data_IF_723648090058
#
_entry.id   IF_723648090058
#
_cell.length_a   1.000
_cell.length_b   1.000
_cell.length_c   1.000
_cell.angle_alpha   90.00
_cell.angle_beta   90.00
_cell.angle_gamma   90.00
#
_symmetry.space_group_name_H-M   'P 1'
#
loop_
_entity.id
_entity.type
_entity.pdbx_description
1 polymer ?
#
# COMPACT_ATOMS: atom_id res chain seq x y z
N UNK A 1 21.86 9.55 -0.68
CA UNK A 1 19.98 9.21 -1.11
C UNK A 1 19.43 8.87 0.20
N UNK A 2 18.60 9.43 1.28
CA UNK A 2 17.79 8.84 2.25
C UNK A 2 16.52 8.48 1.65
N UNK A 3 16.57 6.93 1.53
CA UNK A 3 15.42 6.55 0.95
C UNK A 3 14.33 6.63 1.80
N UNK A 4 13.33 7.18 1.36
CA UNK A 4 12.07 7.38 2.46
C UNK A 4 11.10 8.58 2.24
N UNK A 5 10.02 8.25 1.92
CA UNK A 5 9.24 9.47 1.97
C UNK A 5 9.26 10.50 2.75
N UNK A 6 9.66 11.95 2.84
CA UNK A 6 10.32 12.93 3.68
C UNK A 6 9.56 14.19 2.99
N UNK A 7 9.94 15.23 3.57
CA UNK A 7 9.34 16.35 3.00
C UNK A 7 7.92 16.31 2.51
N UNK A 8 7.22 16.96 1.19
CA UNK A 8 6.22 17.11 0.69
C UNK A 8 5.74 15.76 0.47
N UNK A 9 6.64 14.90 0.42
CA UNK A 9 6.01 13.02 0.03
C UNK A 9 6.45 12.52 1.63
N UNK A 10 6.26 12.84 3.01
CA UNK A 10 6.11 12.26 4.04
C UNK A 10 5.03 11.37 4.08
N UNK A 11 5.39 10.09 4.34
CA UNK A 11 4.08 9.21 4.66
C UNK A 11 3.01 9.29 5.43
N UNK A 12 2.96 10.01 6.31
CA UNK A 12 2.35 10.90 7.45
C UNK A 12 1.44 11.21 6.78
N UNK A 13 1.48 12.30 5.80
CA UNK A 13 0.29 12.74 5.38
C UNK A 13 -0.52 12.42 4.46
N UNK A 14 0.18 10.74 4.22
CA UNK A 14 -1.04 9.85 3.17
C UNK A 14 -1.75 8.69 3.83
N UNK A 15 -0.83 8.68 5.51
CA UNK A 15 -1.77 7.69 6.29
C UNK A 15 -3.05 8.74 7.00
N UNK A 16 -4.11 7.23 7.15
CA UNK A 16 -4.97 7.54 8.26
C UNK A 16 -4.78 7.80 9.42
N UNK A 17 -4.99 8.30 9.84
CA UNK A 17 -5.11 8.51 11.68
C UNK A 17 -5.78 7.69 12.23
N UNK A 18 -4.99 6.31 12.61
CA UNK A 18 -5.58 5.22 13.51
C UNK A 18 -5.56 5.82 14.97
N UNK A 19 -5.45 4.99 15.94
CA UNK A 19 -5.56 4.68 17.72
C UNK A 19 -3.65 3.84 17.33
N UNK A 20 -2.77 4.02 17.99
CA UNK A 20 -1.44 3.71 17.85
C UNK A 20 -1.45 1.98 18.14
N UNK A 21 -2.10 1.60 18.99
CA UNK A 21 -2.55 0.07 19.30
C UNK A 21 -2.86 -0.96 17.45
N UNK A 22 -3.67 -0.01 16.92
CA UNK A 22 -4.60 -0.48 16.03
C UNK A 22 -3.27 -0.42 14.44
N UNK A 23 -2.65 1.28 14.71
CA UNK A 23 -1.66 1.08 13.36
C UNK A 23 -0.56 -0.19 13.93
N UNK A 24 -0.36 -0.24 15.31
CA UNK A 24 0.82 -1.26 15.49
C UNK A 24 0.84 -2.41 15.00
N UNK A 25 -0.83 -2.79 15.38
CA UNK A 25 -1.71 -4.39 14.86
C UNK A 25 -1.63 -4.63 13.02
N UNK A 26 -1.83 -3.50 12.90
CA UNK A 26 -1.82 -3.57 11.13
C UNK A 26 -0.11 -3.68 10.46
N UNK A 27 0.99 -3.46 11.22
CA UNK A 27 2.59 -3.53 11.29
C UNK A 27 2.70 -4.26 11.73
N UNK A 28 2.31 -5.61 12.33
CA UNK A 28 2.69 -6.50 13.44
C UNK A 28 3.28 -6.55 14.86
N UNK A 29 2.27 -5.25 15.14
CA UNK A 29 2.97 -4.94 16.52
C UNK A 29 4.03 -4.24 16.47
N UNK A 30 4.10 -3.01 15.47
CA UNK A 30 4.87 -1.82 15.64
C UNK A 30 6.12 -1.80 14.93
N UNK A 31 6.31 -3.59 14.79
CA UNK A 31 7.78 -4.21 13.66
C UNK A 31 7.49 -4.23 12.18
N UNK A 32 7.19 -3.56 11.16
CA UNK A 32 7.43 -3.63 9.97
C UNK A 32 7.59 -4.76 9.04
N UNK A 33 8.97 -4.88 9.58
CA UNK A 33 9.87 -5.85 9.13
C UNK A 33 9.40 -7.20 9.83
N UNK A 34 8.72 -7.46 10.59
CA UNK A 34 7.96 -8.58 11.08
C UNK A 34 6.20 -8.99 10.55
N UNK A 35 5.91 -7.79 10.14
CA UNK A 35 4.27 -7.68 9.20
C UNK A 35 4.78 -7.91 7.94
N UNK A 36 5.97 -7.96 7.69
CA UNK A 36 6.06 -8.05 5.93
C UNK A 36 6.73 -10.12 5.92
N UNK A 37 6.61 -10.73 6.97
CA UNK A 37 7.49 -12.03 7.01
C UNK A 37 5.54 -12.75 6.98
N UNK A 38 4.30 -12.48 7.68
CA UNK A 38 2.88 -12.59 7.53
C UNK A 38 2.45 -13.02 6.07
N UNK A 39 2.20 -14.56 6.26
CA UNK A 39 1.38 -14.88 5.04
C UNK A 39 -0.07 -13.77 5.12
N UNK A 40 -0.24 -13.76 3.64
CA UNK A 40 -0.76 -12.91 3.18
C UNK A 40 -1.17 -11.47 3.70
N UNK A 41 0.13 -10.82 4.05
CA UNK A 41 0.65 -9.14 4.34
C UNK A 41 0.07 -8.45 2.60
N UNK A 42 -0.55 -7.61 3.13
CA UNK A 42 -1.52 -6.54 1.94
C UNK A 42 -0.01 -6.23 0.70
N UNK A 43 0.71 -5.33 1.67
CA UNK A 43 1.78 -5.08 0.77
C UNK A 43 2.67 -5.68 0.27
N UNK A 44 3.04 -6.87 0.20
CA UNK A 44 3.46 -7.94 -0.20
C UNK A 44 2.43 -8.03 -1.46
N UNK A 45 1.54 -8.64 -1.07
CA UNK A 45 0.42 -9.44 -2.38
C UNK A 45 -0.03 -8.39 -3.02
N UNK A 46 0.01 -6.99 -2.72
CA UNK A 46 0.12 -5.89 -4.32
C UNK A 46 1.18 -5.72 -4.73
N UNK A 47 2.22 -5.47 -3.92
CA UNK A 47 3.40 -5.67 -4.89
C UNK A 47 3.97 -6.43 -5.74
N UNK A 48 3.23 -8.03 -5.32
CA UNK A 48 3.71 -9.39 -5.99
C UNK A 48 2.52 -9.61 -7.37
N UNK A 49 1.10 -8.64 -7.31
CA UNK A 49 0.86 -8.59 -8.30
C UNK A 49 1.01 -7.53 -9.48
N UNK A 50 0.73 -6.69 -8.99
CA UNK A 50 1.65 -4.95 -9.58
C UNK A 50 2.81 -5.87 -10.41
N UNK A 51 4.36 -6.42 -9.82
CA UNK A 51 4.82 -6.79 -10.60
C UNK A 51 4.87 -7.67 -11.69
N UNK A 52 3.94 -8.63 -11.19
CA UNK A 52 3.45 -9.65 -12.65
C UNK A 52 2.85 -9.08 -13.50
N UNK A 53 2.02 -8.05 -13.11
CA UNK A 53 1.62 -7.33 -14.44
C UNK A 53 2.13 -6.49 -15.21
N UNK A 54 3.32 -5.84 -14.60
CA UNK A 54 4.01 -5.53 -15.21
C UNK A 54 5.03 -6.54 -16.03
N UNK A 55 5.06 -7.35 -15.45
CA UNK A 55 6.09 -8.03 -16.33
C UNK A 55 5.19 -8.90 -17.47
N UNK A 56 4.18 -9.32 -17.18
CA UNK A 56 2.99 -9.50 -18.51
C UNK A 56 2.79 -8.50 -19.49
N UNK A 57 2.89 -7.36 -19.36
CA UNK A 57 2.58 -6.22 -19.58
C UNK A 57 3.81 -5.74 -20.66
N UNK A 58 4.98 -6.47 -20.24
CA UNK A 58 6.57 -5.76 -20.91
C UNK A 58 6.66 -4.39 -20.83
N UNK A 59 5.99 -3.61 -19.64
CA UNK A 59 6.29 -2.10 -19.80
C UNK A 59 5.91 -1.80 -18.31
N UNK A 60 5.82 -0.55 -17.89
CA UNK A 60 5.52 -0.12 -16.57
C UNK A 60 4.06 0.19 -16.68
N UNK A 61 3.43 -0.31 -15.34
CA UNK A 61 1.53 0.16 -15.75
C UNK A 61 1.60 1.53 -15.51
N UNK A 62 0.35 2.02 -16.46
CA UNK A 62 -0.04 3.38 -16.07
C UNK A 62 -0.98 3.40 -14.54
N UNK A 63 -0.80 4.52 -14.41
CA UNK A 63 -1.61 5.47 -12.78
C UNK A 63 -2.87 4.45 -12.61
N UNK A 64 -4.13 4.17 -13.91
CA UNK A 64 -5.38 3.85 -14.19
C UNK A 64 -5.26 2.38 -13.91
N UNK A 65 -4.52 1.55 -14.77
CA UNK A 65 -3.83 0.09 -14.93
C UNK A 65 -3.48 -0.49 -13.26
N UNK A 66 -2.52 0.78 -12.56
CA UNK A 66 -2.08 0.20 -11.10
C UNK A 66 -3.65 0.28 -10.77
N UNK A 67 -4.84 1.57 -10.18
CA UNK A 67 -5.53 2.09 -9.20
C UNK A 67 -6.45 0.63 -9.44
N UNK A 68 -6.42 -0.12 -10.74
CA UNK A 68 -7.47 -0.91 -11.63
C UNK A 68 -7.21 -2.49 -10.48
N UNK A 69 -6.08 -2.73 -10.04
CA UNK A 69 -5.42 -4.07 -10.01
C UNK A 69 -5.39 -3.62 -8.40
N UNK A 70 -5.11 -2.63 -7.79
CA UNK A 70 -6.05 -2.23 -6.31
C UNK A 70 -6.74 -2.22 -5.80
N UNK A 71 -7.59 -1.93 -6.86
CA UNK A 71 -9.18 -1.76 -6.56
C UNK A 71 -9.93 -3.14 -6.58
N UNK A 72 -9.65 -3.59 -7.61
CA UNK A 72 -9.78 -5.53 -7.46
C UNK A 72 -9.28 -6.54 -6.28
N UNK A 73 -8.17 -6.27 -5.74
CA UNK A 73 -7.09 -6.94 -5.00
C UNK A 73 -7.99 -6.16 -3.62
N UNK A 74 -8.38 -4.93 -3.29
CA UNK A 74 -9.26 -4.40 -2.49
C UNK A 74 -10.62 -5.32 -2.48
N UNK A 75 -11.40 -5.08 -3.25
CA UNK A 75 -12.18 -6.65 -3.21
C UNK A 75 -12.43 -7.74 -2.47
N UNK A 76 -11.33 -8.36 -3.03
CA UNK A 76 -11.16 -9.77 -2.88
C UNK A 76 -10.72 -10.05 -1.49
N UNK A 77 -10.30 -9.12 -0.75
CA UNK A 77 -9.60 -8.78 0.79
C UNK A 77 -10.71 -8.15 1.57
N UNK A 78 -11.67 -7.56 0.75
CA UNK A 78 -12.51 -6.84 1.70
C UNK A 78 -12.51 -5.99 1.95
N UNK A 79 -10.87 -5.11 1.57
CA UNK A 79 -10.76 -3.66 2.26
C UNK A 79 -11.60 -2.74 1.95
N UNK A 80 -11.84 -2.02 2.64
CA UNK A 80 -13.41 -0.96 2.15
C UNK A 80 -12.51 0.32 1.07
N UNK A 81 -13.37 0.29 -0.29
CA UNK A 81 -12.57 0.98 -1.38
C UNK A 81 -13.12 2.60 -1.70
N UNK A 82 -12.49 2.95 0.05
CA UNK A 82 -12.59 4.56 0.01
C UNK A 82 -11.18 5.19 -0.16
N UNK A 83 -11.03 5.56 -1.38
CA UNK A 83 -9.90 6.02 -1.48
C UNK A 83 -10.41 7.78 -1.04
N UNK A 84 -9.08 8.58 -0.19
CA UNK A 84 -9.41 9.54 0.56
C UNK A 84 -8.41 10.01 -0.90
N UNK A 85 -9.11 11.30 -1.65
CA UNK A 85 -8.28 12.22 -2.28
C UNK A 85 -7.53 13.02 -1.31
N UNK A 86 -5.99 12.64 -1.45
CA UNK A 86 -5.12 13.23 -0.53
C UNK A 86 -5.03 15.10 -1.51
N UNK A 87 -5.15 15.61 -0.41
CA UNK A 87 -5.20 17.06 -0.34
C UNK A 87 -3.75 17.58 -1.07
N UNK A 88 -2.93 18.38 -1.75
CA UNK A 88 -1.82 18.74 -1.97
C UNK A 88 -1.93 19.95 -0.64
N UNK A 89 -0.89 19.57 0.20
CA UNK A 89 -0.57 20.80 1.23
C UNK A 89 -0.05 21.98 0.16
#
# INVERSE_FOLDING_TARGET
>A
MQRGFKGDMDIDQFCVRLEKAHHEAIHGGGNWKLGRTWPGEWNRMITEALLKAETKAGRMLTRNEVLDIVADRMKDYRIPMSFTTGRRR
#
